data_IF_244342774217
#
_entry.id   IF_244342774217
#
_cell.length_a   1.000
_cell.length_b   1.000
_cell.length_c   1.000
_cell.angle_alpha   90.00
_cell.angle_beta   90.00
_cell.angle_gamma   90.00
#
_symmetry.space_group_name_H-M   'P 1'
#
loop_
_entity.id
_entity.type
_entity.pdbx_description
1 polymer ?
2 polymer ?
3 non-polymer ?
4 water ?
#
# COMPACT_ATOMS: atom_id res chain seq x y z
N UNK A 16 0.55 -32.60 4.98
CA UNK A 16 0.64 -32.51 3.52
C UNK A 16 1.30 -31.19 3.05
N UNK A 17 1.07 -30.79 1.80
CA UNK A 17 1.41 -29.45 1.32
C UNK A 17 0.74 -28.36 2.17
N UNK A 18 -0.49 -28.63 2.63
CA UNK A 18 -1.22 -27.72 3.53
C UNK A 18 -0.37 -27.16 4.67
N UNK A 19 0.52 -27.99 5.20
CA UNK A 19 1.45 -27.58 6.24
C UNK A 19 2.45 -26.56 5.73
N UNK A 20 3.02 -26.82 4.56
CA UNK A 20 3.98 -25.91 3.93
C UNK A 20 3.42 -24.52 3.59
N UNK A 21 2.10 -24.47 3.36
CA UNK A 21 1.36 -23.26 3.06
C UNK A 21 1.08 -22.45 4.32
N UNK A 22 0.78 -23.15 5.40
CA UNK A 22 0.72 -22.50 6.70
C UNK A 22 2.09 -21.99 7.11
N UNK A 23 3.15 -22.72 6.78
CA UNK A 23 4.51 -22.30 7.08
C UNK A 23 4.88 -21.03 6.32
N UNK A 24 4.45 -20.95 5.06
CA UNK A 24 4.66 -19.76 4.24
C UNK A 24 3.88 -18.55 4.76
N UNK A 25 2.65 -18.78 5.19
CA UNK A 25 1.80 -17.74 5.76
C UNK A 25 2.45 -17.06 6.95
N UNK A 26 3.00 -17.85 7.87
CA UNK A 26 3.57 -17.31 9.12
C UNK A 26 4.85 -16.50 8.80
N UNK A 27 5.71 -17.09 7.97
CA UNK A 27 6.94 -16.45 7.48
C UNK A 27 6.65 -15.05 6.98
N UNK A 28 5.71 -14.96 6.06
CA UNK A 28 5.32 -13.70 5.47
C UNK A 28 4.72 -12.74 6.51
N UNK A 29 3.82 -13.23 7.34
CA UNK A 29 3.27 -12.41 8.43
C UNK A 29 4.37 -11.85 9.32
N UNK A 30 5.34 -12.68 9.64
CA UNK A 30 6.43 -12.24 10.48
C UNK A 30 7.27 -11.17 9.81
N UNK A 31 7.55 -11.33 8.52
CA UNK A 31 8.32 -10.31 7.78
C UNK A 31 7.48 -9.06 7.45
N UNK A 32 6.18 -9.25 7.38
CA UNK A 32 5.24 -8.14 7.24
C UNK A 32 5.31 -7.30 8.50
N UNK A 33 5.22 -7.98 9.64
CA UNK A 33 5.11 -7.31 10.93
C UNK A 33 6.45 -6.62 11.31
N UNK A 34 7.56 -7.21 10.88
CA UNK A 34 8.85 -6.54 11.00
C UNK A 34 8.92 -5.33 10.07
N UNK A 35 8.55 -5.51 8.80
CA UNK A 35 8.71 -4.47 7.77
C UNK A 35 7.82 -3.26 7.91
N UNK A 36 6.61 -3.45 8.46
CA UNK A 36 5.63 -2.38 8.58
C UNK A 36 5.30 -2.13 10.06
N UNK A 37 5.71 -0.96 10.59
CA UNK A 37 5.64 -0.72 12.03
C UNK A 37 4.21 -0.56 12.58
N UNK A 38 3.33 0.10 11.82
CA UNK A 38 1.93 0.28 12.20
C UNK A 38 1.04 -0.73 11.46
N UNK A 39 0.71 -1.81 12.17
CA UNK A 39 -0.15 -2.89 11.67
C UNK A 39 -1.59 -2.41 11.58
N UNK A 40 -2.45 -3.13 10.86
CA UNK A 40 -3.88 -2.82 10.82
C UNK A 40 -4.49 -2.88 12.22
N UNK A 41 -4.06 -3.87 13.02
CA UNK A 41 -4.58 -4.04 14.38
C UNK A 41 -4.31 -2.79 15.22
N UNK A 42 -3.04 -2.39 15.32
CA UNK A 42 -2.64 -1.14 15.98
C UNK A 42 -3.48 0.05 15.50
N UNK A 43 -3.66 0.13 14.18
CA UNK A 43 -4.37 1.25 13.53
C UNK A 43 -5.85 1.33 13.88
N UNK A 44 -6.53 0.19 13.79
CA UNK A 44 -7.95 0.14 14.13
C UNK A 44 -8.15 0.45 15.63
N UNK A 45 -7.31 -0.14 16.49
CA UNK A 45 -7.31 0.14 17.93
C UNK A 45 -7.31 1.64 18.24
N UNK A 46 -6.42 2.37 17.57
CA UNK A 46 -6.38 3.83 17.62
C UNK A 46 -7.72 4.44 17.14
N UNK A 47 -8.20 3.99 15.99
CA UNK A 47 -9.40 4.56 15.37
C UNK A 47 -10.69 4.33 16.13
N UNK A 48 -10.81 3.16 16.75
CA UNK A 48 -11.95 2.81 17.59
C UNK A 48 -11.88 3.52 18.95
N UNK A 49 -10.66 3.90 19.34
CA UNK A 49 -10.39 4.54 20.62
C UNK A 49 -10.07 3.51 21.69
N UNK A 50 -10.09 2.23 21.33
CA UNK A 50 -9.96 1.13 22.27
C UNK A 50 -8.48 0.92 22.61
N UNK A 51 -7.87 1.96 23.16
CA UNK A 51 -6.46 1.97 23.49
C UNK A 51 -6.22 3.00 24.59
N UNK A 52 -5.18 2.76 25.37
CA UNK A 52 -4.76 3.66 26.45
C UNK A 52 -3.77 4.74 26.00
N UNK A 53 -3.48 4.80 24.69
CA UNK A 53 -2.72 5.91 24.12
C UNK A 53 -3.63 7.13 23.96
N UNK A 54 -3.00 8.30 23.89
CA UNK A 54 -3.68 9.57 23.61
C UNK A 54 -4.29 9.52 22.20
N UNK A 55 -5.54 9.95 22.06
CA UNK A 55 -6.18 9.99 20.73
C UNK A 55 -5.45 10.98 19.81
N UNK A 56 -5.33 10.66 18.50
CA UNK A 56 -4.48 11.45 17.59
C UNK A 56 -4.96 12.86 17.31
N UNK A 57 -4.00 13.77 17.12
CA UNK A 57 -4.27 15.17 16.85
C UNK A 57 -5.02 15.34 15.53
N UNK A 58 -6.33 15.60 15.64
CA UNK A 58 -7.21 15.70 14.47
C UNK A 58 -6.86 16.95 13.65
N UNK A 59 -6.87 16.81 12.31
CA UNK A 59 -6.57 17.90 11.36
C UNK A 59 -7.74 18.03 10.40
N UNK A 60 -8.49 19.13 10.55
CA UNK A 60 -9.72 19.40 9.79
C UNK A 60 -9.64 20.68 8.92
N UNK A 61 -8.71 21.59 9.24
CA UNK A 61 -8.53 22.85 8.48
C UNK A 61 -7.09 23.36 8.57
N UNK A 62 -6.81 24.42 7.81
CA UNK A 62 -5.48 25.05 7.79
C UNK A 62 -4.98 25.46 9.18
N UNK A 63 -5.87 25.94 10.04
CA UNK A 63 -5.50 26.32 11.42
C UNK A 63 -4.98 25.13 12.20
N UNK A 64 -5.78 24.07 12.25
CA UNK A 64 -5.44 22.85 13.01
C UNK A 64 -4.24 22.10 12.42
N UNK A 65 -4.12 22.13 11.09
CA UNK A 65 -2.89 21.69 10.42
C UNK A 65 -1.67 22.36 11.05
N UNK A 66 -1.73 23.69 11.11
CA UNK A 66 -0.65 24.54 11.62
C UNK A 66 -0.33 24.27 13.09
N UNK A 67 -1.35 24.09 13.90
CA UNK A 67 -1.16 23.71 15.31
C UNK A 67 -0.61 22.30 15.40
N UNK A 68 -1.03 21.47 14.45
CA UNK A 68 -0.60 20.07 14.34
C UNK A 68 0.86 19.83 14.01
N UNK A 69 1.46 20.70 13.18
CA UNK A 69 2.88 20.57 12.77
C UNK A 69 3.88 20.22 13.89
N UNK A 70 3.59 20.72 15.08
CA UNK A 70 4.27 20.29 16.33
C UNK A 70 4.45 18.77 16.44
N UNK A 71 3.35 18.05 16.21
CA UNK A 71 3.29 16.59 16.38
C UNK A 71 2.66 15.89 15.17
N UNK A 86 3.35 27.01 -0.02
CA UNK A 86 1.89 26.93 -0.11
C UNK A 86 1.36 25.68 0.60
N UNK A 87 0.19 25.81 1.23
CA UNK A 87 -0.47 24.71 1.99
C UNK A 87 -0.65 23.36 1.25
N UNK A 88 -1.36 23.38 0.12
CA UNK A 88 -1.71 22.13 -0.59
C UNK A 88 -0.47 21.44 -1.09
N UNK A 89 0.52 22.23 -1.48
CA UNK A 89 1.84 21.73 -1.87
C UNK A 89 2.57 21.13 -0.66
N UNK A 90 2.45 21.79 0.49
CA UNK A 90 3.05 21.29 1.74
C UNK A 90 2.51 19.90 2.09
N UNK A 91 1.19 19.73 2.03
CA UNK A 91 0.56 18.44 2.33
C UNK A 91 1.01 17.37 1.35
N UNK A 92 0.96 17.67 0.07
CA UNK A 92 1.45 16.74 -0.97
C UNK A 92 2.95 16.42 -0.83
N UNK A 93 3.74 17.40 -0.40
CA UNK A 93 5.15 17.16 -0.07
C UNK A 93 5.28 16.22 1.11
N UNK A 94 4.38 16.36 2.08
CA UNK A 94 4.26 15.43 3.20
C UNK A 94 3.87 14.03 2.75
N UNK A 95 2.80 13.96 1.97
CA UNK A 95 2.32 12.73 1.35
C UNK A 95 3.43 12.02 0.57
N UNK A 96 4.22 12.81 -0.13
CA UNK A 96 5.32 12.31 -0.96
C UNK A 96 6.48 11.72 -0.15
N UNK A 97 6.95 12.46 0.86
CA UNK A 97 8.04 11.98 1.73
C UNK A 97 7.65 10.65 2.42
N UNK A 98 6.36 10.45 2.71
CA UNK A 98 5.87 9.22 3.33
C UNK A 98 5.73 8.08 2.33
N UNK A 99 5.33 8.40 1.11
CA UNK A 99 5.29 7.42 0.02
C UNK A 99 6.63 6.74 -0.18
N UNK A 100 7.70 7.51 -0.04
CA UNK A 100 9.06 7.00 -0.24
C UNK A 100 9.47 6.02 0.86
N UNK A 101 9.14 6.35 2.10
CA UNK A 101 9.35 5.43 3.21
C UNK A 101 8.55 4.14 3.00
N UNK A 102 7.35 4.27 2.43
CA UNK A 102 6.50 3.13 2.10
C UNK A 102 7.18 2.20 1.11
N UNK A 103 7.68 2.78 0.03
CA UNK A 103 8.44 2.04 -0.99
C UNK A 103 9.66 1.33 -0.37
N UNK A 104 10.38 2.01 0.52
CA UNK A 104 11.51 1.40 1.23
C UNK A 104 11.09 0.18 2.02
N UNK A 105 9.98 0.32 2.76
CA UNK A 105 9.45 -0.78 3.57
C UNK A 105 8.95 -1.93 2.72
N UNK A 106 8.20 -1.61 1.66
CA UNK A 106 7.66 -2.60 0.72
C UNK A 106 8.78 -3.41 0.04
N UNK A 107 9.79 -2.70 -0.48
CA UNK A 107 10.97 -3.32 -1.09
C UNK A 107 11.67 -4.27 -0.12
N UNK A 108 11.73 -3.91 1.15
CA UNK A 108 12.32 -4.74 2.20
C UNK A 108 11.50 -6.02 2.41
N UNK A 109 10.18 -5.85 2.43
CA UNK A 109 9.26 -6.97 2.56
C UNK A 109 9.33 -7.95 1.39
N UNK A 110 9.41 -7.42 0.16
CA UNK A 110 9.52 -8.24 -1.05
C UNK A 110 10.68 -9.23 -0.96
N UNK A 111 11.83 -8.75 -0.48
CA UNK A 111 13.04 -9.57 -0.31
C UNK A 111 12.83 -10.78 0.62
N UNK A 112 11.90 -10.65 1.55
CA UNK A 112 11.52 -11.77 2.41
C UNK A 112 10.59 -12.78 1.77
N UNK A 113 9.99 -12.46 0.61
CA UNK A 113 9.10 -13.42 -0.06
C UNK A 113 9.99 -14.50 -0.65
N UNK A 114 9.83 -15.77 -0.17
CA UNK A 114 10.72 -16.84 -0.64
C UNK A 114 10.86 -16.88 -2.16
N UNK A 115 12.10 -16.84 -2.63
CA UNK A 115 12.40 -16.84 -4.06
C UNK A 115 12.29 -15.54 -4.81
N UNK A 116 11.82 -14.46 -4.18
CA UNK A 116 11.72 -13.16 -4.89
C UNK A 116 13.12 -12.69 -5.32
N UNK A 117 14.05 -12.77 -4.37
CA UNK A 117 15.45 -12.36 -4.58
C UNK A 117 16.21 -13.19 -5.63
N UNK A 118 15.95 -14.50 -5.68
CA UNK A 118 16.54 -15.39 -6.71
C UNK A 118 16.15 -15.07 -8.15
N UNK A 119 15.09 -14.29 -8.34
CA UNK A 119 14.67 -13.84 -9.67
C UNK A 119 15.70 -12.93 -10.28
N UNK A 120 15.59 -12.73 -11.58
CA UNK A 120 16.37 -11.72 -12.29
C UNK A 120 16.16 -10.37 -11.58
N UNK A 121 17.25 -9.67 -11.29
CA UNK A 121 17.22 -8.35 -10.67
C UNK A 121 16.42 -7.31 -11.47
N UNK A 122 16.37 -7.44 -12.78
CA UNK A 122 15.57 -6.51 -13.59
C UNK A 122 14.09 -6.80 -13.46
N UNK A 123 13.76 -8.08 -13.27
CA UNK A 123 12.40 -8.49 -12.94
C UNK A 123 11.98 -7.99 -11.55
N UNK A 124 12.81 -8.28 -10.54
CA UNK A 124 12.64 -7.70 -9.20
C UNK A 124 12.25 -6.23 -9.26
N UNK A 125 12.95 -5.46 -10.08
CA UNK A 125 12.67 -4.04 -10.26
C UNK A 125 11.30 -3.80 -10.90
N UNK A 126 10.96 -4.60 -11.91
CA UNK A 126 9.71 -4.41 -12.64
C UNK A 126 8.46 -4.80 -11.83
N UNK A 127 8.59 -5.86 -11.04
CA UNK A 127 7.53 -6.28 -10.13
C UNK A 127 7.24 -5.21 -9.08
N UNK A 128 8.29 -4.68 -8.47
CA UNK A 128 8.16 -3.56 -7.53
C UNK A 128 7.62 -2.30 -8.17
N UNK A 129 8.07 -2.00 -9.38
CA UNK A 129 7.68 -0.78 -10.06
C UNK A 129 6.18 -0.70 -10.20
N UNK A 130 5.57 -1.80 -10.62
CA UNK A 130 4.11 -1.87 -10.81
C UNK A 130 3.35 -2.13 -9.53
N UNK A 131 3.97 -2.88 -8.61
CA UNK A 131 3.31 -3.30 -7.37
C UNK A 131 3.15 -2.26 -6.27
N UNK A 132 4.16 -1.46 -6.05
CA UNK A 132 4.21 -0.61 -4.85
C UNK A 132 2.96 0.23 -4.63
N UNK A 133 2.46 0.85 -5.70
CA UNK A 133 1.28 1.71 -5.56
C UNK A 133 0.00 0.93 -5.30
N UNK A 134 -0.07 -0.30 -5.84
CA UNK A 134 -1.17 -1.22 -5.53
C UNK A 134 -1.18 -1.57 -4.06
N UNK A 135 0.00 -1.81 -3.51
CA UNK A 135 0.16 -2.13 -2.09
C UNK A 135 -0.03 -0.91 -1.20
N UNK A 136 0.40 0.25 -1.67
CA UNK A 136 0.22 1.47 -0.88
C UNK A 136 -1.26 1.73 -0.65
N UNK A 137 -2.04 1.73 -1.72
CA UNK A 137 -3.50 1.74 -1.68
C UNK A 137 -4.06 0.68 -0.73
N UNK A 138 -3.61 -0.55 -0.90
CA UNK A 138 -4.10 -1.67 -0.10
C UNK A 138 -3.88 -1.36 1.37
N UNK A 139 -2.68 -0.97 1.72
CA UNK A 139 -2.33 -0.78 3.11
C UNK A 139 -2.81 0.56 3.70
N UNK A 140 -2.95 1.59 2.88
CA UNK A 140 -3.62 2.81 3.31
C UNK A 140 -4.97 2.55 3.91
N UNK A 141 -5.71 1.62 3.31
CA UNK A 141 -7.05 1.29 3.78
C UNK A 141 -7.05 0.82 5.24
N UNK A 142 -6.00 0.13 5.67
CA UNK A 142 -5.85 -0.21 7.10
C UNK A 142 -5.92 1.05 7.94
N UNK A 143 -5.21 2.08 7.47
CA UNK A 143 -5.09 3.39 8.12
C UNK A 143 -6.29 4.32 8.01
N UNK A 144 -7.23 4.05 7.12
CA UNK A 144 -8.40 4.94 6.98
C UNK A 144 -9.75 4.30 7.31
N UNK A 145 -10.72 5.20 7.48
CA UNK A 145 -12.14 4.86 7.60
C UNK A 145 -12.93 5.86 6.74
N UNK A 146 -14.25 5.89 6.89
CA UNK A 146 -15.11 6.80 6.12
C UNK A 146 -14.71 8.27 6.22
N UNK A 147 -14.30 8.70 7.41
CA UNK A 147 -14.14 10.11 7.76
C UNK A 147 -12.73 10.67 7.55
N UNK A 148 -11.71 9.86 7.80
CA UNK A 148 -10.33 10.31 7.56
C UNK A 148 -9.30 9.20 7.63
N UNK A 149 -8.03 9.61 7.70
CA UNK A 149 -6.87 8.71 7.62
C UNK A 149 -5.84 9.01 8.72
N UNK A 150 -5.43 7.98 9.44
CA UNK A 150 -4.29 8.11 10.36
C UNK A 150 -2.97 8.44 9.65
N UNK A 151 -2.30 9.47 10.13
CA UNK A 151 -1.01 9.91 9.61
C UNK A 151 0.06 9.95 10.73
N UNK A 152 1.30 10.15 10.32
CA UNK A 152 2.45 10.27 11.22
C UNK A 152 2.42 9.19 12.30
N UNK A 153 2.47 7.95 11.82
CA UNK A 153 2.48 6.75 12.66
C UNK A 153 1.36 6.72 13.71
N UNK A 154 0.16 7.02 13.25
CA UNK A 154 -1.06 6.96 14.08
C UNK A 154 -1.26 8.12 15.04
N UNK A 155 -0.44 9.17 14.92
CA UNK A 155 -0.49 10.31 15.85
C UNK A 155 -1.29 11.48 15.33
N UNK A 156 -1.45 11.56 14.02
CA UNK A 156 -2.32 12.56 13.40
C UNK A 156 -3.50 11.85 12.80
N UNK A 157 -4.62 12.54 12.67
CA UNK A 157 -5.78 12.05 11.97
C UNK A 157 -6.25 13.13 11.03
N UNK A 158 -5.92 13.00 9.75
CA UNK A 158 -6.32 14.01 8.76
C UNK A 158 -7.65 13.62 8.14
N UNK A 159 -8.60 14.55 8.13
CA UNK A 159 -9.97 14.26 7.68
C UNK A 159 -10.13 14.28 6.17
N UNK A 160 -11.09 13.48 5.71
CA UNK A 160 -11.44 13.36 4.30
C UNK A 160 -12.06 14.65 3.77
N UNK A 161 -12.89 15.29 4.61
CA UNK A 161 -13.49 16.59 4.32
C UNK A 161 -12.39 17.62 3.99
N UNK A 162 -11.31 17.61 4.76
CA UNK A 162 -10.22 18.56 4.62
C UNK A 162 -9.40 18.34 3.36
N UNK A 163 -9.18 17.08 3.02
CA UNK A 163 -8.45 16.74 1.79
C UNK A 163 -9.29 17.02 0.52
N UNK A 164 -10.59 16.75 0.55
CA UNK A 164 -11.53 17.15 -0.54
C UNK A 164 -11.45 18.65 -0.80
N UNK A 165 -11.53 19.42 0.29
CA UNK A 165 -11.54 20.88 0.23
C UNK A 165 -10.28 21.53 -0.38
N UNK A 166 -9.18 20.78 -0.46
CA UNK A 166 -8.02 21.29 -1.18
C UNK A 166 -8.39 21.59 -2.63
N UNK A 167 -7.75 22.59 -3.20
CA UNK A 167 -8.02 23.01 -4.58
C UNK A 167 -7.48 21.98 -5.59
N UNK A 168 -8.14 21.89 -6.76
CA UNK A 168 -7.70 21.05 -7.88
C UNK A 168 -6.24 21.39 -8.25
N UNK A 169 -5.40 20.42 -8.62
CA UNK A 169 -5.70 18.97 -8.70
C UNK A 169 -5.65 18.17 -7.38
N UNK A 170 -5.19 18.80 -6.30
CA UNK A 170 -4.96 18.13 -5.04
C UNK A 170 -6.22 17.73 -4.27
N UNK A 171 -7.35 18.37 -4.58
CA UNK A 171 -8.61 18.08 -3.90
C UNK A 171 -9.03 16.63 -4.01
N UNK A 172 -8.89 16.08 -5.22
CA UNK A 172 -9.40 14.75 -5.55
C UNK A 172 -8.27 13.75 -5.79
N UNK A 173 -7.07 14.07 -5.31
CA UNK A 173 -5.95 13.14 -5.31
C UNK A 173 -6.25 11.98 -4.38
N UNK A 174 -6.60 12.27 -3.12
CA UNK A 174 -6.80 11.23 -2.09
C UNK A 174 -8.20 10.59 -2.03
N UNK A 175 -9.19 11.22 -2.64
CA UNK A 175 -10.58 10.75 -2.54
C UNK A 175 -10.75 9.34 -3.12
N UNK A 176 -10.18 9.05 -4.32
CA UNK A 176 -10.23 7.69 -4.88
C UNK A 176 -9.68 6.59 -3.95
N UNK A 177 -8.66 6.93 -3.15
CA UNK A 177 -8.09 6.01 -2.17
C UNK A 177 -9.10 5.73 -1.07
N UNK A 178 -9.76 6.78 -0.61
CA UNK A 178 -10.86 6.64 0.36
C UNK A 178 -12.01 5.80 -0.13
N UNK A 179 -12.36 5.96 -1.41
CA UNK A 179 -13.47 5.23 -2.00
C UNK A 179 -13.13 3.77 -2.11
N UNK A 180 -11.91 3.48 -2.53
CA UNK A 180 -11.43 2.10 -2.58
C UNK A 180 -11.47 1.49 -1.18
N UNK A 181 -10.87 2.20 -0.25
CA UNK A 181 -10.70 1.73 1.12
C UNK A 181 -12.01 1.37 1.81
N UNK A 182 -13.08 2.09 1.54
CA UNK A 182 -14.39 1.81 2.19
C UNK A 182 -14.97 0.47 1.74
N UNK A 183 -14.78 0.14 0.46
CA UNK A 183 -15.18 -1.17 -0.07
C UNK A 183 -14.22 -2.27 0.41
N UNK A 184 -12.91 -2.01 0.35
CA UNK A 184 -11.91 -3.03 0.66
C UNK A 184 -11.97 -3.44 2.13
N UNK A 185 -12.08 -2.43 2.99
CA UNK A 185 -12.14 -2.65 4.42
C UNK A 185 -13.35 -3.45 4.86
N UNK A 186 -14.45 -3.35 4.08
CA UNK A 186 -15.65 -4.18 4.27
C UNK A 186 -15.35 -5.67 4.35
N UNK A 187 -14.38 -6.13 3.56
CA UNK A 187 -13.92 -7.52 3.60
C UNK A 187 -13.30 -7.95 4.94
N UNK A 188 -13.05 -7.00 5.83
CA UNK A 188 -12.65 -7.27 7.21
C UNK A 188 -11.43 -8.16 7.33
N UNK A 189 -10.41 -7.89 6.51
CA UNK A 189 -9.20 -8.72 6.47
C UNK A 189 -8.30 -8.37 7.63
N UNK A 190 -7.42 -9.30 7.92
CA UNK A 190 -6.54 -9.29 9.06
C UNK A 190 -5.11 -8.97 8.57
N UNK A 191 -4.19 -8.69 9.48
CA UNK A 191 -2.77 -8.52 9.14
C UNK A 191 -2.15 -9.77 8.51
N UNK A 192 -2.58 -10.92 8.99
CA UNK A 192 -2.18 -12.23 8.45
C UNK A 192 -2.68 -12.44 7.03
N UNK A 193 -3.92 -12.03 6.76
CA UNK A 193 -4.48 -12.11 5.41
C UNK A 193 -3.74 -11.17 4.49
N UNK A 194 -3.54 -9.93 4.96
CA UNK A 194 -2.87 -8.88 4.20
C UNK A 194 -1.44 -9.26 3.82
N UNK A 195 -0.68 -9.79 4.77
CA UNK A 195 0.69 -10.22 4.49
C UNK A 195 0.82 -11.06 3.23
N UNK A 196 -0.13 -11.98 3.03
CA UNK A 196 -0.07 -12.89 1.88
C UNK A 196 -0.61 -12.18 0.65
N UNK A 197 -1.71 -11.45 0.83
CA UNK A 197 -2.34 -10.71 -0.27
C UNK A 197 -1.31 -9.80 -0.94
N UNK A 198 -0.52 -9.12 -0.12
CA UNK A 198 0.49 -8.20 -0.61
C UNK A 198 1.55 -8.95 -1.43
N UNK A 199 2.04 -10.07 -0.88
CA UNK A 199 3.03 -10.91 -1.58
C UNK A 199 2.50 -11.35 -2.94
N UNK A 200 1.24 -11.72 -2.97
CA UNK A 200 0.55 -12.09 -4.21
C UNK A 200 0.52 -10.97 -5.23
N UNK A 201 0.26 -9.74 -4.77
CA UNK A 201 0.22 -8.58 -5.67
C UNK A 201 1.60 -8.30 -6.25
N UNK A 202 2.64 -8.44 -5.42
CA UNK A 202 4.01 -8.16 -5.87
C UNK A 202 4.37 -9.11 -6.98
N UNK A 203 4.15 -10.39 -6.76
CA UNK A 203 4.52 -11.43 -7.71
C UNK A 203 3.46 -11.69 -8.80
N UNK A 204 3.03 -10.63 -9.50
CA UNK A 204 2.13 -10.75 -10.65
C UNK A 204 2.94 -10.87 -11.93
N UNK A 205 2.90 -12.05 -12.55
CA UNK A 205 3.69 -12.34 -13.78
C UNK A 205 3.24 -11.63 -15.05
N UNK A 206 2.07 -11.00 -15.01
CA UNK A 206 1.53 -10.24 -16.13
C UNK A 206 1.95 -8.75 -16.19
N UNK A 207 3.06 -8.38 -15.58
CA UNK A 207 3.53 -6.99 -15.64
C UNK A 207 4.30 -6.78 -16.92
N UNK A 208 4.08 -5.65 -17.61
CA UNK A 208 4.86 -5.31 -18.80
C UNK A 208 6.38 -5.30 -18.60
N UNK A 209 7.09 -6.14 -19.36
CA UNK A 209 8.55 -6.06 -19.46
C UNK A 209 9.29 -7.07 -18.63
N UNK A 210 8.61 -8.12 -18.20
CA UNK A 210 9.27 -9.19 -17.49
C UNK A 210 9.96 -10.07 -18.51
N UNK A 211 11.04 -10.69 -18.08
CA UNK A 211 11.93 -11.46 -18.94
C UNK A 211 11.86 -12.98 -18.69
N UNK A 212 11.42 -13.36 -17.49
CA UNK A 212 11.36 -14.75 -17.10
C UNK A 212 10.14 -14.92 -16.18
N UNK A 213 8.97 -15.02 -16.83
CA UNK A 213 7.65 -15.09 -16.18
C UNK A 213 7.41 -16.40 -15.42
N UNK A 214 7.93 -17.50 -15.94
CA UNK A 214 7.78 -18.82 -15.30
C UNK A 214 8.06 -18.84 -13.77
N UNK A 215 9.29 -18.51 -13.32
CA UNK A 215 9.55 -18.54 -11.87
C UNK A 215 8.67 -17.57 -11.05
N UNK A 216 8.24 -16.45 -11.64
CA UNK A 216 7.35 -15.51 -10.95
C UNK A 216 6.01 -16.19 -10.69
N UNK A 217 5.40 -16.70 -11.75
CA UNK A 217 4.18 -17.48 -11.67
C UNK A 217 4.29 -18.69 -10.73
N UNK A 218 5.43 -19.38 -10.75
CA UNK A 218 5.69 -20.52 -9.84
C UNK A 218 5.43 -20.14 -8.39
N UNK A 219 5.94 -18.98 -8.00
CA UNK A 219 5.81 -18.49 -6.62
C UNK A 219 4.38 -17.95 -6.36
N UNK A 220 3.81 -17.21 -7.32
CA UNK A 220 2.46 -16.64 -7.15
C UNK A 220 1.41 -17.74 -6.98
N UNK A 221 1.66 -18.90 -7.60
CA UNK A 221 0.83 -20.08 -7.41
C UNK A 221 0.89 -20.50 -5.96
N UNK A 222 2.08 -20.65 -5.43
CA UNK A 222 2.23 -21.04 -4.02
C UNK A 222 1.60 -20.05 -3.07
N UNK A 223 1.75 -18.77 -3.37
CA UNK A 223 1.21 -17.70 -2.54
C UNK A 223 -0.31 -17.72 -2.55
N UNK A 224 -0.87 -17.79 -3.75
CA UNK A 224 -2.33 -17.88 -3.91
C UNK A 224 -2.95 -19.08 -3.14
N UNK A 225 -2.23 -20.20 -3.11
CA UNK A 225 -2.68 -21.37 -2.34
C UNK A 225 -2.65 -21.09 -0.85
N UNK A 226 -1.51 -20.58 -0.41
CA UNK A 226 -1.33 -20.09 0.95
C UNK A 226 -2.43 -19.08 1.31
N UNK A 227 -2.74 -18.16 0.38
CA UNK A 227 -3.83 -17.18 0.58
C UNK A 227 -5.19 -17.86 0.72
N UNK A 228 -5.50 -18.82 -0.16
CA UNK A 228 -6.78 -19.54 -0.14
C UNK A 228 -7.02 -20.31 1.16
N UNK A 229 -5.97 -20.95 1.66
CA UNK A 229 -6.00 -21.68 2.91
C UNK A 229 -6.16 -20.74 4.08
N UNK A 230 -5.31 -19.71 4.11
CA UNK A 230 -5.38 -18.66 5.11
C UNK A 230 -6.82 -18.21 5.34
N UNK A 231 -7.49 -17.83 4.26
CA UNK A 231 -8.83 -17.31 4.37
C UNK A 231 -9.82 -18.37 4.86
N UNK A 232 -9.66 -19.61 4.38
CA UNK A 232 -10.51 -20.72 4.82
C UNK A 232 -10.36 -20.94 6.33
N UNK A 233 -9.13 -20.93 6.82
CA UNK A 233 -8.86 -21.16 8.24
C UNK A 233 -9.21 -19.95 9.09
N UNK A 234 -8.72 -18.78 8.69
CA UNK A 234 -8.86 -17.57 9.50
C UNK A 234 -10.29 -17.01 9.46
N UNK A 235 -10.97 -17.21 8.33
CA UNK A 235 -12.37 -16.79 8.15
C UNK A 235 -13.24 -17.97 7.70
N UNK A 236 -13.45 -19.00 8.58
CA UNK A 236 -14.30 -20.12 8.14
C UNK A 236 -15.78 -19.74 7.96
N UNK A 237 -16.24 -18.77 8.75
CA UNK A 237 -17.56 -18.16 8.58
C UNK A 237 -17.75 -17.55 7.18
N UNK A 238 -16.71 -16.90 6.67
CA UNK A 238 -16.79 -16.26 5.38
C UNK A 238 -16.37 -17.22 4.26
N UNK A 239 -17.31 -17.54 3.38
CA UNK A 239 -17.00 -18.24 2.13
C UNK A 239 -16.84 -17.22 1.01
N UNK A 240 -15.92 -17.52 0.09
CA UNK A 240 -15.64 -16.68 -1.10
C UNK A 240 -15.17 -15.26 -0.84
N UNK A 241 -14.46 -15.11 0.28
CA UNK A 241 -13.68 -13.93 0.54
C UNK A 241 -12.56 -13.90 -0.50
N UNK A 242 -11.86 -15.05 -0.62
CA UNK A 242 -10.83 -15.33 -1.63
C UNK A 242 -11.23 -14.86 -3.03
N UNK A 243 -12.45 -15.19 -3.44
CA UNK A 243 -12.91 -14.81 -4.76
C UNK A 243 -13.12 -13.30 -4.81
N UNK A 244 -13.81 -12.76 -3.79
CA UNK A 244 -14.08 -11.31 -3.68
C UNK A 244 -12.78 -10.50 -3.71
N UNK A 245 -11.80 -11.01 -2.95
CA UNK A 245 -10.47 -10.46 -2.82
C UNK A 245 -9.64 -10.43 -4.14
N UNK A 246 -9.76 -11.47 -4.97
CA UNK A 246 -9.09 -11.48 -6.28
C UNK A 246 -9.76 -10.51 -7.25
N UNK A 247 -11.04 -10.23 -7.03
CA UNK A 247 -11.78 -9.26 -7.84
C UNK A 247 -11.29 -7.83 -7.56
N UNK A 248 -11.07 -7.52 -6.28
CA UNK A 248 -10.48 -6.23 -5.81
C UNK A 248 -9.10 -5.95 -6.41
N UNK A 249 -8.25 -6.97 -6.38
CA UNK A 249 -6.90 -6.94 -6.98
C UNK A 249 -6.84 -6.49 -8.43
N UNK A 250 -7.93 -6.70 -9.17
CA UNK A 250 -8.04 -6.27 -10.57
C UNK A 250 -8.60 -4.83 -10.67
N UNK A 251 -9.48 -4.42 -9.75
CA UNK A 251 -9.91 -3.00 -9.67
C UNK A 251 -8.69 -2.11 -9.43
N UNK A 252 -7.90 -2.54 -8.45
CA UNK A 252 -6.70 -1.88 -7.98
C UNK A 252 -5.73 -1.44 -9.09
N UNK A 253 -5.56 -2.27 -10.12
CA UNK A 253 -4.66 -1.96 -11.25
C UNK A 253 -5.05 -0.69 -11.99
N UNK A 254 -6.35 -0.47 -12.16
CA UNK A 254 -6.87 0.72 -12.83
C UNK A 254 -6.83 1.92 -11.92
N UNK A 255 -7.35 1.72 -10.73
CA UNK A 255 -7.26 2.69 -9.66
C UNK A 255 -5.81 3.21 -9.56
N UNK A 256 -4.82 2.32 -9.64
CA UNK A 256 -3.40 2.72 -9.68
C UNK A 256 -3.02 3.44 -10.98
N UNK A 257 -3.63 3.07 -12.09
CA UNK A 257 -3.46 3.78 -13.38
C UNK A 257 -3.97 5.21 -13.28
N UNK A 258 -5.22 5.36 -12.86
CA UNK A 258 -5.83 6.65 -12.57
C UNK A 258 -4.91 7.52 -11.73
N UNK A 259 -4.37 6.92 -10.68
CA UNK A 259 -3.43 7.57 -9.76
C UNK A 259 -2.18 8.03 -10.50
N UNK A 260 -1.59 7.15 -11.30
CA UNK A 260 -0.36 7.47 -12.04
C UNK A 260 -0.59 8.63 -13.02
N UNK A 261 -1.77 8.66 -13.62
CA UNK A 261 -2.13 9.74 -14.53
C UNK A 261 -2.24 11.09 -13.81
N UNK A 262 -2.78 11.09 -12.61
CA UNK A 262 -2.89 12.32 -11.84
C UNK A 262 -1.52 12.81 -11.35
N UNK A 263 -0.55 11.92 -11.22
CA UNK A 263 0.85 12.33 -10.98
C UNK A 263 1.45 12.98 -12.21
N UNK A 264 1.15 12.40 -13.38
CA UNK A 264 1.54 13.02 -14.66
C UNK A 264 0.96 14.43 -14.79
N UNK A 265 -0.30 14.58 -14.38
CA UNK A 265 -0.96 15.90 -14.35
C UNK A 265 -0.25 16.85 -13.40
N UNK A 266 0.01 16.38 -12.18
CA UNK A 266 0.64 17.21 -11.14
C UNK A 266 2.08 17.60 -11.48
N UNK A 267 2.86 16.66 -12.02
CA UNK A 267 4.23 16.98 -12.44
C UNK A 267 4.23 18.12 -13.47
N UNK A 268 3.38 18.03 -14.49
CA UNK A 268 3.37 18.98 -15.61
C UNK A 268 2.86 20.38 -15.25
N UNK A 269 1.67 20.44 -14.64
CA UNK A 269 0.99 21.72 -14.40
C UNK A 269 1.54 22.53 -13.24
N UNK A 270 2.30 21.88 -12.36
CA UNK A 270 2.91 22.55 -11.24
C UNK A 270 4.39 22.69 -11.54
N UNK A 271 4.80 23.93 -11.78
CA UNK A 271 6.22 24.28 -11.92
C UNK A 271 6.86 24.35 -10.53
N UNK A 272 6.10 24.84 -9.55
CA UNK A 272 6.52 24.96 -8.16
C UNK A 272 6.70 23.62 -7.42
N UNK A 273 5.95 22.60 -7.84
CA UNK A 273 6.02 21.24 -7.26
C UNK A 273 7.17 20.39 -7.81
N UNK A 274 8.04 19.94 -6.92
CA UNK A 274 9.12 19.02 -7.27
C UNK A 274 8.71 17.60 -6.89
N UNK A 275 8.70 16.70 -7.87
CA UNK A 275 8.50 15.28 -7.58
C UNK A 275 9.77 14.71 -7.00
N UNK A 276 9.64 13.68 -6.17
CA UNK A 276 10.78 13.04 -5.53
C UNK A 276 11.37 12.06 -6.53
N UNK A 277 12.70 11.87 -6.52
CA UNK A 277 13.37 10.96 -7.47
C UNK A 277 12.80 9.55 -7.54
N UNK A 278 12.87 8.80 -6.44
CA UNK A 278 12.31 7.46 -6.36
C UNK A 278 10.92 7.35 -6.97
N UNK A 279 10.09 8.37 -6.72
CA UNK A 279 8.75 8.37 -7.29
C UNK A 279 8.76 8.56 -8.81
N UNK A 280 9.71 9.37 -9.32
CA UNK A 280 9.97 9.45 -10.76
C UNK A 280 10.27 8.07 -11.32
N UNK A 281 11.35 7.44 -10.83
CA UNK A 281 11.74 6.07 -11.23
C UNK A 281 10.52 5.17 -11.47
N UNK A 282 9.62 5.19 -10.51
CA UNK A 282 8.40 4.40 -10.56
C UNK A 282 7.45 4.97 -11.60
N UNK A 283 7.10 6.25 -11.47
CA UNK A 283 6.19 6.91 -12.41
C UNK A 283 6.63 6.81 -13.90
N UNK A 284 7.93 6.91 -14.17
CA UNK A 284 8.44 6.93 -15.55
C UNK A 284 8.21 5.62 -16.27
N UNK A 285 7.87 5.71 -17.57
CA UNK A 285 7.56 4.55 -18.44
C UNK A 285 6.37 3.69 -18.00
N UNK A 286 5.70 4.07 -16.91
CA UNK A 286 4.73 3.21 -16.23
C UNK A 286 3.34 3.66 -16.64
N UNK A 287 2.57 2.75 -17.24
CA UNK A 287 1.28 3.09 -17.87
C UNK A 287 1.37 4.40 -18.67
N UNK B 3 16.65 3.25 -13.38
CA UNK B 3 16.03 2.80 -12.08
C UNK B 3 17.06 2.50 -10.95
N UNK B 4 18.03 3.41 -10.78
CA UNK B 4 19.17 3.24 -9.84
C UNK B 4 18.77 2.94 -8.40
N UNK B 5 17.97 3.84 -7.84
CA UNK B 5 17.58 3.80 -6.42
C UNK B 5 16.95 2.46 -6.09
N UNK B 6 16.00 2.04 -6.93
CA UNK B 6 15.36 0.73 -6.79
C UNK B 6 16.37 -0.42 -6.78
N UNK B 7 17.36 -0.37 -7.69
CA UNK B 7 18.48 -1.36 -7.69
C UNK B 7 19.29 -1.29 -6.38
N UNK B 8 19.55 -0.06 -5.94
CA UNK B 8 20.31 0.23 -4.74
C UNK B 8 19.59 -0.30 -3.50
N UNK B 9 18.27 -0.04 -3.45
CA UNK B 9 17.36 -0.57 -2.42
C UNK B 9 17.28 -2.10 -2.44
N UNK B 10 17.17 -2.67 -3.63
CA UNK B 10 17.18 -4.13 -3.78
C UNK B 10 18.49 -4.81 -3.35
N UNK B 11 19.62 -4.07 -3.39
CA UNK B 11 20.92 -4.56 -2.90
C UNK B 11 21.57 -3.62 -1.89
#
# INVERSE_FOLDING_TARGET
GSHMAEISSDIDQLNPESADLRALAKHLYDSYIKSFPLTKAKARAILTGKTTDKSPFVIYDMNSLMMGEDKIKFKHITPLQEQSKEVAIRIFQGCQFRSVEAVQEITEYAKSIPGFVNLDLNDQVTLLKYGVHEIIYTMLASLMNKDGVLISEGQGFMTREFLKSLRKPFGDFMEPKFEFAVKFNALELDDSDLAIFIAVIILSGDRPGLLNVKPIEDIQDNLLQALELQLKLNHPESSQLFAKLLQKMTDLRQIVTEHVQLLQVIKKTETDMSLHPLLQEIYKDLY
ERHKILHRLLQEGSPS
#
